data_IF_459843308209
#
_entry.id   IF_459843308209
#
_cell.length_a   1.000
_cell.length_b   1.000
_cell.length_c   1.000
_cell.angle_alpha   90.00
_cell.angle_beta   90.00
_cell.angle_gamma   90.00
#
_symmetry.space_group_name_H-M   'P 1'
#
loop_
_entity.id
_entity.type
_entity.pdbx_description
1 polymer ?
#
# COMPACT_ATOMS: atom_id res chain seq x y z
N UNK A 1 -32.57 -18.66 0.43
CA UNK A 1 -31.84 -19.88 0.27
C UNK A 1 -32.19 -21.03 0.57
N UNK A 2 -32.63 -22.16 -0.18
CA UNK A 2 -33.33 -23.57 0.06
C UNK A 2 -32.50 -24.67 1.00
N UNK A 3 -31.32 -23.77 1.10
CA UNK A 3 -30.40 -25.30 1.34
C UNK A 3 -29.03 -24.49 2.18
N UNK A 4 -29.11 -25.82 2.87
CA UNK A 4 -28.24 -25.16 3.94
C UNK A 4 -26.91 -26.38 3.80
N UNK A 5 -25.92 -25.78 3.06
CA UNK A 5 -24.73 -26.25 2.69
C UNK A 5 -24.16 -26.12 3.43
N UNK A 6 -22.47 -26.59 3.87
CA UNK A 6 -21.52 -26.53 4.90
C UNK A 6 -20.57 -25.96 4.05
N UNK A 7 -20.56 -25.64 2.82
CA UNK A 7 -20.05 -24.34 2.38
C UNK A 7 -20.14 -24.02 0.84
N UNK A 8 -20.14 -22.41 1.14
CA UNK A 8 -20.94 -21.85 0.00
C UNK A 8 -20.13 -21.46 -1.13
N UNK A 9 -19.40 -21.25 -2.44
CA UNK A 9 -18.66 -21.11 -3.18
C UNK A 9 -19.39 -19.95 -4.12
N UNK A 10 -18.31 -18.86 -4.27
CA UNK A 10 -18.89 -17.78 -4.88
C UNK A 10 -17.66 -17.40 -6.03
N UNK A 11 -17.72 -17.58 -6.99
CA UNK A 11 -17.17 -16.84 -8.53
C UNK A 11 -17.52 -15.63 -8.79
N UNK A 12 -16.60 -15.00 -8.34
CA UNK A 12 -16.60 -13.27 -9.37
C UNK A 12 -18.53 -12.83 -9.08
N UNK A 13 -19.18 -12.90 -8.42
CA UNK A 13 -20.65 -12.50 -8.49
C UNK A 13 -20.98 -11.35 -8.88
N UNK A 14 -20.52 -10.13 -8.54
CA UNK A 14 -20.42 -8.53 -8.27
C UNK A 14 -20.19 -8.58 -9.77
N UNK A 15 -19.30 -9.10 -10.26
CA UNK A 15 -18.53 -8.44 -11.70
C UNK A 15 -19.21 -7.63 -12.71
N UNK A 16 -20.48 -8.51 -13.31
CA UNK A 16 -21.50 -7.51 -13.76
C UNK A 16 -22.49 -6.62 -13.42
N UNK A 17 -22.36 -6.43 -12.55
CA UNK A 17 -23.53 -5.57 -11.61
C UNK A 17 -22.75 -4.13 -11.71
N UNK A 18 -23.76 -3.01 -12.26
CA UNK A 18 -23.11 -1.63 -11.75
C UNK A 18 -22.72 -1.02 -10.58
N UNK A 19 -21.73 0.23 -10.30
CA UNK A 19 -21.41 0.26 -9.51
C UNK A 19 -22.28 0.40 -8.15
N UNK A 20 -23.79 0.90 -8.22
CA UNK A 20 -24.12 1.45 -7.21
C UNK A 20 -25.03 0.23 -6.50
N UNK A 21 -25.23 -0.88 -7.80
CA UNK A 21 -25.68 -2.03 -7.75
C UNK A 21 -24.82 -3.86 -6.92
N UNK A 22 -23.61 -3.14 -7.61
CA UNK A 22 -22.34 -3.84 -6.88
C UNK A 22 -22.67 -3.38 -5.04
N UNK A 23 -22.09 -2.19 -4.50
CA UNK A 23 -22.06 -1.64 -3.45
C UNK A 23 -23.49 -2.02 -2.47
N UNK A 24 -24.57 -2.47 -2.84
CA UNK A 24 -25.63 -2.52 -2.28
C UNK A 24 -25.96 -3.98 -2.02
N UNK A 25 -25.51 -4.58 -3.29
CA UNK A 25 -25.60 -6.35 -3.48
C UNK A 25 -24.23 -6.92 -1.96
N UNK A 26 -23.03 -6.25 -2.48
CA UNK A 26 -22.08 -6.56 -1.29
C UNK A 26 -22.52 -6.12 0.35
N UNK A 27 -23.23 -5.54 0.24
CA UNK A 27 -23.63 -5.09 1.79
C UNK A 27 -24.49 -6.27 1.94
N UNK A 28 -25.78 -6.41 1.28
CA UNK A 28 -26.22 -7.86 1.38
C UNK A 28 -26.10 -9.40 1.36
N UNK A 29 -24.76 -9.30 0.95
CA UNK A 29 -23.68 -10.48 1.29
C UNK A 29 -23.25 -10.71 2.12
N UNK A 30 -22.47 -9.42 3.03
CA UNK A 30 -21.74 -9.63 4.16
C UNK A 30 -23.06 -9.63 5.48
N UNK A 31 -24.17 -9.05 4.92
CA UNK A 31 -25.41 -9.61 6.30
C UNK A 31 -25.76 -10.86 6.26
N UNK A 32 -25.97 -11.37 4.69
CA UNK A 32 -26.33 -12.39 4.76
C UNK A 32 -25.40 -13.51 5.42
N UNK A 33 -24.12 -13.59 4.75
CA UNK A 33 -22.63 -14.28 5.72
C UNK A 33 -23.11 -14.48 7.20
N UNK A 34 -23.28 -12.92 7.54
CA UNK A 34 -23.40 -12.97 9.19
C UNK A 34 -24.74 -13.64 9.75
N UNK A 35 -25.74 -14.13 9.14
CA UNK A 35 -26.81 -14.56 9.19
C UNK A 35 -26.33 -15.77 9.28
N UNK A 36 -25.75 -16.43 8.03
CA UNK A 36 -25.79 -18.13 7.95
C UNK A 36 -24.65 -18.75 8.77
N UNK A 37 -23.59 -17.89 8.78
CA UNK A 37 -22.18 -18.67 9.81
C UNK A 37 -21.97 -19.58 9.36
N UNK A 38 -22.32 -19.89 8.39
CA UNK A 38 -21.64 -21.11 7.22
C UNK A 38 -20.37 -20.43 6.42
N UNK A 39 -20.05 -21.61 6.50
CA UNK A 39 -18.11 -21.23 5.91
C UNK A 39 -18.41 -20.89 4.33
N UNK A 40 -18.04 -19.64 3.53
CA UNK A 40 -17.60 -19.13 2.12
C UNK A 40 -16.51 -18.66 1.42
N UNK A 41 -16.26 -19.70 0.52
CA UNK A 41 -15.11 -18.97 -0.69
C UNK A 41 -15.80 -17.97 -1.43
N UNK A 42 -15.09 -17.05 -1.67
CA UNK A 42 -15.81 -15.75 -2.06
C UNK A 42 -14.15 -15.86 -3.21
N UNK A 43 -14.59 -15.38 -4.74
CA UNK A 43 -12.98 -15.60 -5.48
C UNK A 43 -13.80 -14.54 -6.37
N UNK A 44 -12.60 -12.91 -6.38
CA UNK A 44 -12.80 -11.91 -7.13
C UNK A 44 -11.21 -11.68 -7.38
N UNK A 45 -11.53 -10.46 -8.35
CA UNK A 45 -10.22 -9.43 -8.75
C UNK A 45 -10.01 -8.40 -8.27
N UNK A 46 -11.32 -8.42 -7.54
CA UNK A 46 -11.58 -6.78 -7.14
C UNK A 46 -11.03 -6.99 -5.75
N UNK A 47 -9.91 -5.91 -5.15
CA UNK A 47 -9.35 -5.84 -3.84
C UNK A 47 -10.38 -5.12 -2.86
N UNK A 48 -10.95 -4.27 -3.10
CA UNK A 48 -11.75 -3.37 -2.19
C UNK A 48 -12.66 -4.49 -2.18
N UNK A 49 -13.59 -5.16 -2.80
CA UNK A 49 -14.30 -7.01 -2.37
C UNK A 49 -13.49 -7.71 -1.53
N UNK A 50 -12.55 -7.82 -1.49
CA UNK A 50 -11.58 -8.85 -0.42
C UNK A 50 -10.82 -7.93 0.53
N UNK A 51 -11.03 -6.57 0.68
CA UNK A 51 -10.70 -6.11 1.60
C UNK A 51 -11.32 -5.60 2.31
N UNK A 52 -12.96 -5.67 2.14
CA UNK A 52 -14.34 -5.47 2.79
C UNK A 52 -15.04 -6.56 3.10
N UNK A 53 -15.29 -7.59 2.75
CA UNK A 53 -15.88 -8.60 2.78
C UNK A 53 -15.17 -10.07 3.52
N UNK A 54 -13.95 -10.11 3.30
CA UNK A 54 -12.68 -11.14 3.75
C UNK A 54 -12.67 -11.18 5.31
N UNK A 55 -13.08 -12.05 6.05
CA UNK A 55 -12.44 -12.37 7.13
C UNK A 55 -11.37 -13.24 7.00
N UNK A 56 -10.43 -13.26 5.85
CA UNK A 56 -9.32 -13.69 5.56
C UNK A 56 -9.59 -13.67 4.19
N UNK A 57 -8.12 -13.17 3.69
CA UNK A 57 -7.63 -12.95 2.42
C UNK A 57 -6.62 -13.62 1.53
N UNK A 58 -6.84 -14.50 0.99
CA UNK A 58 -5.74 -15.44 -0.16
C UNK A 58 -5.15 -14.79 -1.57
N UNK A 59 -4.16 -14.26 -1.33
CA UNK A 59 -3.36 -13.70 -2.26
C UNK A 59 -3.29 -14.91 -3.55
N UNK A 60 -3.19 -15.10 -4.60
CA UNK A 60 -2.90 -16.00 -5.50
C UNK A 60 -2.05 -15.33 -6.76
N UNK A 61 -1.00 -15.41 -7.29
CA UNK A 61 -0.32 -15.25 -8.62
C UNK A 61 0.41 -16.22 -9.39
N UNK A 62 0.27 -16.60 -10.38
CA UNK A 62 0.44 -18.00 -11.37
C UNK A 62 0.34 -18.58 -10.80
N UNK A 63 -0.99 -19.09 -10.13
CA UNK A 63 -1.48 -20.40 -9.81
C UNK A 63 -0.78 -20.44 -8.56
N UNK A 64 0.15 -20.10 -7.87
CA UNK A 64 0.66 -19.91 -6.51
C UNK A 64 -0.24 -18.95 -5.39
N UNK A 65 -0.14 -19.42 -3.95
CA UNK A 65 -0.46 -18.70 -2.66
C UNK A 65 0.69 -17.85 -2.37
N UNK A 66 0.46 -16.66 -2.38
CA UNK A 66 1.36 -15.29 -2.20
C UNK A 66 1.43 -15.38 -0.29
N UNK A 67 -0.24 -15.25 -0.41
CA UNK A 67 0.14 -14.65 1.14
C UNK A 67 -1.31 -15.20 1.51
N UNK A 68 -1.74 -15.69 2.78
CA UNK A 68 -3.57 -15.75 3.48
C UNK A 68 -3.26 -14.85 4.76
N UNK A 69 -4.16 -14.14 5.40
CA UNK A 69 -3.73 -13.20 6.67
C UNK A 69 -4.92 -12.29 6.09
N UNK A 70 -5.51 -11.63 7.73
CA UNK A 70 -6.46 -11.05 8.05
C UNK A 70 -6.06 -9.33 6.38
N UNK A 71 -6.79 -8.93 6.32
CA UNK A 71 -7.31 -7.85 5.04
C UNK A 71 -6.24 -6.94 5.88
N UNK A 72 -6.31 -6.30 7.09
CA UNK A 72 -5.91 -5.02 7.48
C UNK A 72 -4.01 -5.79 7.36
N UNK A 73 -3.55 -7.25 7.72
CA UNK A 73 -2.58 -7.95 7.64
C UNK A 73 -1.54 -7.48 6.59
N UNK A 74 -2.80 -8.29 5.38
CA UNK A 74 -1.97 -8.40 4.09
C UNK A 74 -1.59 -6.88 3.99
N UNK A 75 -2.01 -6.07 4.05
CA UNK A 75 -2.34 -4.74 3.47
C UNK A 75 -0.82 -4.24 4.50
N UNK A 76 -0.77 -4.35 5.82
CA UNK A 76 0.75 -3.29 6.40
C UNK A 76 1.02 -4.52 6.42
N UNK A 77 1.55 -5.75 6.02
CA UNK A 77 2.16 -6.31 6.37
C UNK A 77 2.64 -7.52 5.17
N UNK A 78 3.08 -6.91 3.26
CA UNK A 78 3.10 -7.72 2.22
C UNK A 78 4.02 -8.55 2.44
N UNK A 79 3.88 -10.03 2.41
CA UNK A 79 4.90 -10.99 2.04
C UNK A 79 5.61 -10.78 1.15
N UNK A 80 5.50 -10.19 0.22
CA UNK A 80 6.41 -10.08 -0.98
C UNK A 80 5.77 -9.04 -2.12
N UNK A 81 7.06 -8.49 -2.80
CA UNK A 81 6.98 -7.49 -3.86
C UNK A 81 5.57 -7.10 -4.41
N UNK A 82 5.31 -8.49 -5.09
CA UNK A 82 4.27 -8.84 -5.86
C UNK A 82 3.00 -8.21 -4.70
N UNK A 83 2.74 -9.12 -3.60
CA UNK A 83 1.79 -8.17 -2.70
C UNK A 83 1.74 -7.35 -2.74
N UNK A 84 2.84 -6.26 -1.99
CA UNK A 84 2.76 -5.11 -1.97
C UNK A 84 2.42 -4.54 -2.90
N UNK A 85 2.83 -4.68 -4.34
CA UNK A 85 2.62 -3.98 -5.31
C UNK A 85 0.69 -4.14 -5.89
N UNK A 86 0.33 -5.16 -5.26
CA UNK A 86 -0.78 -6.21 -6.03
C UNK A 86 -2.20 -5.27 -4.94
N UNK A 87 -2.01 -5.15 -3.69
CA UNK A 87 -2.56 -4.56 -2.99
C UNK A 87 -2.77 -3.26 -2.50
N UNK A 88 -3.93 -2.24 -2.67
CA UNK A 88 -3.89 -1.08 -2.47
C UNK A 88 -4.19 0.00 -3.12
N UNK A 89 -4.63 0.83 -3.55
CA UNK A 89 -5.14 1.80 -4.17
C UNK A 89 -4.98 3.24 -3.88
N UNK A 90 -4.27 4.23 -3.97
CA UNK A 90 -2.72 3.67 -5.20
C UNK A 90 -2.06 2.89 -4.96
N UNK A 91 -1.36 2.33 -5.37
CA UNK A 91 -0.74 0.97 -5.40
C UNK A 91 0.91 1.56 -4.86
N UNK A 92 1.98 0.75 -3.87
CA UNK A 92 2.90 1.49 -3.17
C UNK A 92 4.25 2.06 -3.83
N UNK A 93 4.41 2.99 -3.77
CA UNK A 93 5.66 3.60 -4.85
C UNK A 93 6.88 2.50 -4.09
N UNK A 94 7.43 2.34 -5.14
CA UNK A 94 9.02 1.36 -4.49
C UNK A 94 10.17 1.98 -5.09
N UNK A 95 11.24 1.73 -4.57
CA UNK A 95 12.68 2.68 -4.58
C UNK A 95 13.50 1.54 -4.36
N UNK A 96 14.54 1.58 -5.64
CA UNK A 96 15.97 0.88 -5.64
C UNK A 96 16.82 1.71 -4.33
N UNK A 97 17.30 1.07 -3.79
CA UNK A 97 18.13 1.42 -2.40
C UNK A 97 19.37 0.62 -2.60
N UNK A 98 20.38 1.22 -1.97
CA UNK A 98 21.76 0.85 -1.02
C UNK A 98 21.24 0.89 0.09
N UNK A 99 21.60 0.43 1.35
CA UNK A 99 21.79 0.15 2.48
C UNK A 99 23.61 0.43 2.94
N UNK A 100 23.51 1.69 3.23
CA UNK A 100 24.94 2.46 3.80
C UNK A 100 25.08 2.81 5.36
N UNK A 101 25.90 2.74 5.54
CA UNK A 101 26.03 3.66 6.53
C UNK A 101 26.75 5.22 6.55
N UNK A 102 26.15 5.64 7.46
CA UNK A 102 25.91 7.50 7.07
C UNK A 102 26.24 7.79 8.49
N UNK A 103 27.24 8.82 8.97
CA UNK A 103 27.63 9.15 10.90
C UNK A 103 27.00 8.38 11.93
N UNK A 104 27.32 6.88 11.27
CA UNK A 104 27.26 5.31 12.32
C UNK A 104 26.05 4.81 11.93
N UNK A 105 24.96 5.65 11.48
CA UNK A 105 23.29 5.24 11.21
C UNK A 105 23.35 4.59 9.88
N UNK A 106 22.67 3.49 9.58
CA UNK A 106 22.18 2.80 8.84
C UNK A 106 20.86 3.67 8.30
N UNK A 107 20.86 3.57 6.38
CA UNK A 107 20.26 4.82 5.71
C UNK A 107 20.13 3.85 4.57
N UNK A 108 18.75 3.98 3.95
CA UNK A 108 18.49 3.77 2.00
C UNK A 108 18.85 4.86 1.59
N UNK A 109 20.11 4.43 0.84
CA UNK A 109 20.15 5.51 -0.71
C UNK A 109 19.28 5.36 -1.80
N UNK A 110 18.25 6.09 -2.26
CA UNK A 110 17.80 6.09 -3.25
C UNK A 110 18.11 7.17 -3.94
N UNK A 111 18.39 7.13 -5.34
CA UNK A 111 18.76 8.28 -6.07
C UNK A 111 19.30 9.68 -5.56
N UNK A 112 20.28 9.07 -4.79
CA UNK A 112 21.03 10.10 -4.38
C UNK A 112 20.05 10.75 -2.88
N UNK A 113 18.77 10.65 -2.83
CA UNK A 113 18.11 11.01 -1.30
C UNK A 113 18.82 9.81 -0.05
N UNK A 114 18.76 10.28 0.83
CA UNK A 114 18.65 9.20 2.13
C UNK A 114 17.77 9.37 2.84
N UNK A 115 17.29 8.02 3.17
CA UNK A 115 15.84 7.56 3.94
C UNK A 115 16.72 7.42 5.06
N UNK A 116 16.54 7.82 6.24
CA UNK A 116 16.73 7.03 7.42
C UNK A 116 15.23 5.72 7.70
N UNK A 117 16.30 5.24 8.55
CA UNK A 117 15.73 4.07 9.13
C UNK A 117 14.92 4.21 9.89
N UNK A 118 14.25 3.65 10.94
CA UNK A 118 13.36 3.55 12.34
C UNK A 118 14.66 2.23 12.93
N UNK A 119 14.96 2.65 14.31
CA UNK A 119 15.63 1.64 15.10
C UNK A 119 15.61 0.27 14.86
N UNK A 120 14.14 -0.38 14.82
CA UNK A 120 14.03 -1.70 14.44
C UNK A 120 14.31 -1.76 13.28
N UNK A 121 14.08 -0.78 11.99
CA UNK A 121 14.08 -1.44 10.61
C UNK A 121 16.00 -1.89 10.51
N UNK A 122 17.04 -0.46 11.11
CA UNK A 122 18.00 -0.35 11.34
C UNK A 122 18.83 -1.76 11.98
N UNK A 123 18.16 -2.54 13.24
CA UNK A 123 18.68 -3.85 13.13
C UNK A 123 18.48 -4.72 12.43
N UNK A 124 16.87 -4.89 12.09
CA UNK A 124 16.77 -5.77 11.12
C UNK A 124 17.85 -6.07 9.98
N UNK A 125 18.00 -4.58 9.44
CA UNK A 125 18.57 -4.90 7.64
C UNK A 125 20.39 -4.89 8.00
N UNK A 126 20.74 -4.90 9.48
CA UNK A 126 22.03 -4.48 9.84
C UNK A 126 23.19 -5.40 8.93
N UNK A 127 22.13 -6.74 8.75
CA UNK A 127 22.99 -7.92 8.22
C UNK A 127 23.39 -7.66 6.66
N UNK A 128 22.20 -6.70 6.18
CA UNK A 128 22.27 -6.86 4.77
C UNK A 128 23.39 -5.32 4.24
N UNK A 129 23.60 -4.55 5.25
CA UNK A 129 25.30 -3.42 5.02
C UNK A 129 25.36 -4.05 3.68
N UNK A 130 25.43 -2.93 2.65
CA UNK A 130 26.32 -2.46 1.60
C UNK A 130 25.55 -3.39 0.62
N UNK A 131 24.26 -4.11 0.63
CA UNK A 131 23.51 -4.40 -0.73
C UNK A 131 22.58 -3.85 -1.21
N UNK A 132 21.75 -3.84 -1.99
CA UNK A 132 20.99 -3.20 -2.36
C UNK A 132 19.52 -4.16 -1.89
N UNK A 133 18.14 -3.28 -1.58
CA UNK A 133 17.12 -3.79 -1.36
C UNK A 133 15.78 -2.67 -1.84
N UNK A 134 14.83 -3.20 -2.55
CA UNK A 134 13.75 -2.07 -2.82
C UNK A 134 13.11 -1.82 -1.57
N UNK A 135 12.77 -0.26 -1.48
CA UNK A 135 12.33 0.27 -0.45
C UNK A 135 10.48 0.29 -0.63
N UNK A 136 9.75 0.01 -0.21
CA UNK A 136 8.19 0.22 -0.41
C UNK A 136 7.79 1.49 0.41
N UNK A 137 6.94 2.12 0.08
CA UNK A 137 6.06 3.59 0.87
C UNK A 137 4.49 3.56 0.39
N UNK A 138 3.67 3.39 1.18
CA UNK A 138 2.32 3.31 0.75
C UNK A 138 2.07 4.96 0.26
N UNK A 139 1.18 5.73 -0.85
CA UNK A 139 1.01 7.12 -0.82
C UNK A 139 0.92 7.47 0.44
N UNK A 140 -0.06 6.92 1.30
CA UNK A 140 -0.62 8.00 2.79
C UNK A 140 0.40 7.96 3.64
N UNK A 141 1.91 7.17 3.54
CA UNK A 141 2.33 7.54 4.26
C UNK A 141 3.78 8.48 3.60
N UNK A 142 3.10 9.32 2.40
CA UNK A 142 4.36 10.46 2.00
C UNK A 142 2.94 11.90 2.66
N UNK A 143 3.78 12.60 3.49
CA UNK A 143 3.16 13.18 4.24
C UNK A 143 3.66 14.77 4.07
N UNK A 144 3.41 15.70 4.28
CA UNK A 144 3.29 17.13 3.97
C UNK A 144 4.08 17.41 5.14
N UNK A 145 5.60 18.39 5.25
CA UNK A 145 6.46 18.76 6.18
C UNK A 145 5.56 19.31 7.71
N UNK A 146 4.38 20.55 7.13
CA UNK A 146 3.88 20.64 8.53
C UNK A 146 2.97 19.65 9.18
N UNK A 147 2.61 18.16 8.23
CA UNK A 147 2.22 17.10 9.09
C UNK A 147 2.99 16.49 9.96
N UNK A 148 4.12 16.32 10.25
CA UNK A 148 5.20 15.55 10.75
C UNK A 148 5.71 16.68 11.96
N UNK A 149 6.16 16.10 12.84
CA UNK A 149 6.78 17.03 14.20
C UNK A 149 7.98 17.28 14.15
N UNK A 150 8.51 18.07 13.90
CA UNK A 150 9.93 18.55 14.26
C UNK A 150 11.10 17.72 14.61
N UNK A 151 12.10 17.50 13.29
CA UNK A 151 12.78 16.20 13.32
C UNK A 151 12.97 15.26 12.22
N UNK A 152 11.59 15.14 11.48
CA UNK A 152 11.55 14.17 10.51
C UNK A 152 12.70 14.61 9.35
N UNK A 153 13.38 13.80 9.22
CA UNK A 153 14.95 14.53 8.53
C UNK A 153 15.11 14.32 7.49
N UNK A 154 13.83 13.79 6.36
CA UNK A 154 14.27 13.40 4.91
C UNK A 154 12.90 13.96 4.51
N UNK A 155 13.02 15.61 4.19
CA UNK A 155 12.29 16.27 3.04
C UNK A 155 12.41 15.88 1.98
N UNK A 156 11.59 15.43 1.02
CA UNK A 156 11.86 15.54 -0.46
C UNK A 156 11.13 16.54 -1.07
N UNK A 157 11.79 17.83 -1.46
CA UNK A 157 11.53 19.22 -2.64
C UNK A 157 11.61 18.40 -3.99
N UNK A 158 10.09 18.62 -4.23
CA UNK A 158 9.62 18.10 -5.59
C UNK A 158 8.81 19.02 -5.91
N UNK A 159 8.53 18.82 -7.38
CA UNK A 159 7.48 19.48 -8.65
C UNK A 159 6.72 18.43 -8.72
N UNK A 160 5.25 19.43 -8.25
CA UNK A 160 4.21 18.25 -8.91
C UNK A 160 3.89 18.63 -9.95
N UNK A 161 3.67 16.60 -10.59
CA UNK A 161 3.38 16.63 -12.01
C UNK A 161 1.83 16.89 -12.01
N UNK A 162 1.40 15.75 -11.52
CA UNK A 162 -0.26 15.87 -11.71
C UNK A 162 -0.93 15.85 -10.31
N UNK A 163 -1.98 16.60 -10.24
CA UNK A 163 -2.56 16.54 -9.06
C UNK A 163 -4.54 16.08 -9.84
N UNK A 164 -4.66 14.87 -8.63
CA UNK A 164 -6.35 14.44 -9.17
C UNK A 164 -6.72 14.21 -7.81
N UNK A 165 -7.74 14.96 -7.76
CA UNK A 165 -8.85 15.72 -6.81
C UNK A 165 -9.68 14.38 -6.84
N UNK A 166 -10.42 13.80 -5.75
CA UNK A 166 -10.92 12.47 -5.41
C UNK A 166 -11.98 13.02 -4.60
N UNK A 167 -12.55 14.55 -4.24
CA UNK A 167 -13.12 15.01 -3.27
C UNK A 167 -12.42 15.34 -1.98
N UNK A 168 -12.57 14.28 -0.70
CA UNK A 168 -11.65 14.56 0.25
C UNK A 168 -10.07 14.20 0.30
N UNK A 169 -9.55 13.57 -0.90
CA UNK A 169 -7.97 13.70 -0.76
C UNK A 169 -7.92 13.96 -2.02
N UNK A 170 -6.30 14.15 -2.49
CA UNK A 170 -6.30 14.31 -3.73
C UNK A 170 -4.79 13.52 -3.78
N UNK A 171 -4.37 13.18 -5.29
CA UNK A 171 -3.34 12.09 -5.20
C UNK A 171 -2.39 12.81 -6.15
N UNK A 172 -0.99 13.46 -5.59
CA UNK A 172 -0.09 13.78 -6.04
C UNK A 172 0.81 12.78 -6.72
N UNK A 173 0.85 13.47 -8.36
CA UNK A 173 1.91 12.98 -8.79
C UNK A 173 3.58 13.43 -8.87
N UNK A 174 4.49 12.97 -8.69
CA UNK A 174 5.75 13.72 -9.17
C UNK A 174 6.97 12.54 -9.10
N UNK A 175 7.93 13.21 -10.10
CA UNK A 175 9.16 12.66 -10.22
C UNK A 175 10.41 12.36 -9.28
N UNK A 176 11.60 11.49 -8.70
CA UNK A 176 12.07 11.27 -7.68
C UNK A 176 13.25 10.38 -8.09
N UNK A 177 14.00 11.54 -9.03
CA UNK A 177 14.96 10.40 -10.16
C UNK A 177 14.55 10.05 -11.16
N UNK A 178 14.26 8.76 -11.56
CA UNK A 178 14.10 8.30 -12.88
C UNK A 178 12.72 7.43 -12.00
N UNK A 179 12.11 7.83 -10.90
CA UNK A 179 10.52 7.12 -10.30
C UNK A 179 9.51 8.19 -10.40
N UNK A 180 8.42 7.31 -10.87
CA UNK A 180 7.36 8.22 -10.73
C UNK A 180 6.47 7.60 -9.37
N UNK A 181 6.27 8.73 -8.36
CA UNK A 181 5.80 8.78 -6.72
C UNK A 181 4.16 9.35 -6.87
N UNK A 182 3.79 8.54 -6.40
CA UNK A 182 2.66 9.09 -5.81
C UNK A 182 2.21 9.62 -4.32
N UNK A 183 1.78 10.62 -3.64
CA UNK A 183 1.52 10.68 -2.57
C UNK A 183 -0.18 10.89 -2.21
N UNK A 184 -1.00 10.34 -1.68
CA UNK A 184 -2.04 10.43 -1.15
C UNK A 184 -2.53 11.29 -0.26
N UNK A 185 -2.98 13.05 -0.74
CA UNK A 185 -2.24 13.83 0.56
C UNK A 185 -4.03 14.29 0.50
N UNK A 186 -4.22 14.87 2.34
CA UNK A 186 -6.17 15.64 2.12
C UNK A 186 -6.28 16.64 1.51
N UNK A 187 -7.31 16.63 1.06
CA UNK A 187 -7.94 18.07 0.09
C UNK A 187 -7.91 19.19 0.54
N UNK A 188 -7.44 19.55 2.00
CA UNK A 188 -7.53 20.87 3.13
C UNK A 188 -7.16 21.97 2.24
N UNK A 189 -5.95 21.78 1.28
CA UNK A 189 -5.85 22.48 0.47
C UNK A 189 -6.09 22.37 -1.30
N UNK A 190 -5.96 23.11 -2.06
CA UNK A 190 -6.26 23.25 -3.41
C UNK A 190 -4.66 23.35 -3.55
N UNK A 191 -4.01 21.88 -3.90
CA UNK A 191 -2.05 22.41 -4.91
C UNK A 191 -2.08 22.12 -6.30
N UNK A 192 -1.49 22.20 -7.02
CA UNK A 192 -1.40 22.74 -8.51
C UNK A 192 -0.08 22.03 -9.20
N UNK A 193 -0.18 21.91 -10.67
CA UNK A 193 0.69 21.04 -11.20
C UNK A 193 1.54 22.12 -11.78
N UNK A 194 3.02 21.76 -11.11
CA UNK A 194 4.40 22.55 -11.15
C UNK A 194 4.29 23.43 -9.79
N UNK A 195 3.72 23.19 -8.68
CA UNK A 195 3.85 23.76 -7.71
C UNK A 195 4.72 23.06 -6.67
N UNK A 196 6.23 23.28 -5.96
CA UNK A 196 6.95 22.66 -5.10
C UNK A 196 6.41 22.59 -3.65
N UNK A 197 6.40 21.43 -3.74
CA UNK A 197 6.20 20.68 -2.19
C UNK A 197 7.48 20.39 -1.85
N UNK A 198 7.64 20.20 -0.10
CA UNK A 198 8.19 19.66 0.39
C UNK A 198 7.89 18.26 1.22
N UNK A 199 7.93 16.81 0.63
CA UNK A 199 7.30 16.15 1.40
C UNK A 199 8.07 15.19 2.07
N UNK A 200 7.76 14.58 3.04
CA UNK A 200 8.22 13.78 4.41
C UNK A 200 8.06 11.83 4.14
N UNK A 201 8.83 11.45 4.47
CA UNK A 201 8.22 9.98 4.32
C UNK A 201 8.31 9.84 5.67
N UNK A 202 6.70 9.09 6.10
CA UNK A 202 7.15 8.02 7.10
C UNK A 202 8.11 7.05 7.44
N UNK A 203 9.24 7.18 8.18
CA UNK A 203 9.90 6.12 8.40
C UNK A 203 9.21 4.80 9.06
N UNK A 204 8.61 4.72 9.85
CA UNK A 204 7.88 3.51 10.79
C UNK A 204 7.24 2.35 9.60
N UNK A 205 6.63 3.56 8.65
CA UNK A 205 5.61 2.92 7.49
C UNK A 205 6.62 2.19 6.28
N UNK A 206 7.70 2.51 5.92
CA UNK A 206 8.73 1.64 5.09
C UNK A 206 9.00 0.10 5.38
N UNK A 207 8.88 -0.30 3.88
CA UNK A 207 8.90 -1.59 3.39
C UNK A 207 10.09 -2.20 2.61
N UNK A 208 10.62 -3.05 3.39
CA UNK A 208 11.69 -3.48 2.68
C UNK A 208 11.57 -4.77 2.35
N UNK A 209 12.29 -4.98 0.79
CA UNK A 209 12.44 -6.20 0.11
C UNK A 209 13.51 -6.21 -0.53
N UNK A 210 13.85 -7.69 -1.01
CA UNK A 210 14.99 -8.27 -1.41
C UNK A 210 14.85 -8.05 -2.72
N UNK A 211 15.63 -7.69 -3.58
CA UNK A 211 15.31 -7.32 -5.34
C UNK A 211 15.81 -8.82 -6.01
N UNK A 212 16.21 -10.00 -5.21
CA UNK A 212 15.99 -11.38 -6.24
C UNK A 212 15.28 -12.27 -5.37
N UNK A 213 14.12 -12.08 -4.75
CA UNK A 213 13.25 -13.07 -4.19
C UNK A 213 11.68 -12.49 -4.18
#
# INVERSE_FOLDING_TARGET
IVRSPSVFLMDEPLSNLDAKLRVQTRRELIKLHRQLETTVIFVTHDQVEAMTMGARVAIIHEGALQQVGHPQEVYQHPANLFVASFIGSPAMNFFHSDLQVHDGQLVALSGGARLPLAEEQARALAALKGKEVIVGVRPEHILLDWETEEGSEVGLDVVVDTVESMGHEQHVTFSAGDTTVVARLDAGRSLREGERLRLMIDQAHMHFFDPDS
#
